data_IF_158419356995
#
_entry.id   IF_158419356995
#
_cell.length_a   1.000
_cell.length_b   1.000
_cell.length_c   1.000
_cell.angle_alpha   90.00
_cell.angle_beta   90.00
_cell.angle_gamma   90.00
#
_symmetry.space_group_name_H-M   'P 1'
#
loop_
_entity.id
_entity.type
_entity.pdbx_description
1 polymer ?
#
# COMPACT_ATOMS: atom_id res chain seq x y z
N UNK A 1 -11.60 13.70 4.85
CA UNK A 1 -12.85 13.83 5.49
C UNK A 1 -14.15 14.93 5.19
N UNK A 2 -14.28 15.10 3.67
CA UNK A 2 -15.28 15.73 3.12
C UNK A 2 -16.67 16.11 3.38
N UNK A 3 -16.98 14.78 3.28
CA UNK A 3 -18.52 14.06 4.23
C UNK A 3 -19.02 14.95 5.41
N UNK A 4 -18.01 14.68 6.21
CA UNK A 4 -18.39 14.96 8.14
C UNK A 4 -18.97 16.89 7.30
N UNK A 5 -17.65 17.37 6.76
CA UNK A 5 -18.48 19.00 6.97
C UNK A 5 -19.68 19.10 6.15
N UNK A 6 -19.77 18.54 4.98
CA UNK A 6 -20.83 18.73 4.05
C UNK A 6 -22.35 18.54 5.35
N UNK A 7 -22.07 17.56 6.11
CA UNK A 7 -23.33 16.82 6.87
C UNK A 7 -23.19 18.26 8.04
N UNK A 8 -21.98 18.99 8.42
CA UNK A 8 -22.43 20.17 9.36
C UNK A 8 -23.04 20.92 9.18
N UNK A 9 -22.50 21.53 7.67
CA UNK A 9 -22.84 22.48 6.96
C UNK A 9 -24.58 22.19 6.93
N UNK A 10 -24.86 21.14 5.88
CA UNK A 10 -26.91 21.47 5.70
C UNK A 10 -27.18 21.20 7.05
N UNK A 11 -26.79 20.96 7.87
CA UNK A 11 -27.73 21.27 9.56
C UNK A 11 -27.64 22.55 9.90
N UNK A 12 -26.65 23.26 9.40
CA UNK A 12 -26.72 24.64 9.83
C UNK A 12 -27.54 25.36 9.67
N UNK A 13 -27.80 25.27 7.57
CA UNK A 13 -28.58 25.55 6.93
C UNK A 13 -30.05 25.40 6.92
N UNK A 14 -30.02 23.90 7.51
CA UNK A 14 -31.53 23.63 8.09
C UNK A 14 -32.21 24.07 8.73
N UNK A 15 -31.44 24.28 9.72
CA UNK A 15 -31.69 24.81 11.84
C UNK A 15 -32.19 26.79 11.31
N UNK A 16 -30.94 27.08 10.56
CA UNK A 16 -31.13 28.86 10.22
C UNK A 16 -32.34 28.95 9.37
N UNK A 17 -32.70 28.47 8.41
CA UNK A 17 -33.64 28.21 7.89
C UNK A 17 -35.52 27.87 8.20
N UNK A 18 -34.95 26.70 9.09
CA UNK A 18 -36.23 26.50 10.06
C UNK A 18 -36.97 27.62 11.07
N UNK A 19 -35.44 28.11 11.60
CA UNK A 19 -35.91 28.80 12.15
C UNK A 19 -36.35 30.38 11.98
N UNK A 20 -35.81 30.97 10.74
CA UNK A 20 -36.12 31.65 10.32
C UNK A 20 -37.76 31.49 10.01
N UNK A 21 -38.22 30.44 9.03
CA UNK A 21 -39.75 30.27 8.68
C UNK A 21 -40.78 30.15 10.19
N UNK A 22 -40.03 29.93 11.42
CA UNK A 22 -40.80 30.16 12.62
C UNK A 22 -41.41 31.81 13.06
N UNK A 23 -40.40 32.67 12.37
CA UNK A 23 -40.76 34.16 13.07
C UNK A 23 -42.00 34.82 11.76
N UNK A 24 -42.74 34.46 12.60
CA UNK A 24 -44.33 35.16 11.90
C UNK A 24 -44.58 36.35 11.04
N UNK A 25 -44.00 37.01 10.71
CA UNK A 25 -43.99 38.56 9.97
C UNK A 25 -42.96 38.69 9.30
N UNK A 26 -42.71 37.64 8.39
CA UNK A 26 -41.61 38.01 7.47
C UNK A 26 -41.85 38.58 6.04
N UNK A 27 -41.77 39.18 5.47
CA UNK A 27 -42.10 40.00 4.19
C UNK A 27 -42.23 38.65 3.37
N UNK A 28 -42.95 39.13 1.86
CA UNK A 28 -42.92 37.86 1.20
C UNK A 28 -41.56 37.83 0.49
N UNK A 29 -40.99 38.67 0.47
CA UNK A 29 -39.37 38.50 -0.55
C UNK A 29 -38.43 37.10 0.51
N UNK A 30 -38.20 37.69 1.94
CA UNK A 30 -37.89 36.74 3.14
C UNK A 30 -38.42 35.74 3.07
N UNK A 31 -40.03 35.18 2.65
CA UNK A 31 -40.43 33.52 2.78
C UNK A 31 -39.69 33.00 1.50
N UNK A 32 -39.46 33.45 0.47
CA UNK A 32 -38.83 32.78 -0.61
C UNK A 32 -37.38 32.61 -0.38
N UNK A 33 -36.63 33.63 -0.06
CA UNK A 33 -35.59 33.40 0.48
C UNK A 33 -35.18 32.58 1.39
N UNK A 34 -35.97 31.67 1.92
CA UNK A 34 -35.86 31.25 3.42
C UNK A 34 -36.52 29.63 2.66
N UNK A 35 -36.86 29.55 2.05
CA UNK A 35 -37.43 27.81 1.32
C UNK A 35 -36.33 28.17 0.73
N UNK A 36 -35.19 28.79 -0.27
CA UNK A 36 -34.22 28.44 -0.79
C UNK A 36 -32.89 28.07 0.03
N UNK A 37 -33.35 28.69 1.52
CA UNK A 37 -31.85 27.79 2.13
C UNK A 37 -32.28 26.48 2.57
N UNK A 38 -33.39 26.41 2.71
CA UNK A 38 -33.63 24.73 3.28
C UNK A 38 -33.69 23.82 2.07
N UNK A 39 -33.71 24.51 1.34
CA UNK A 39 -33.68 23.52 -0.30
C UNK A 39 -31.95 23.48 -0.33
N UNK A 40 -31.76 23.76 -0.57
CA UNK A 40 -29.33 23.93 -0.34
C UNK A 40 -29.02 23.22 0.41
N UNK A 41 -30.11 23.21 2.39
CA UNK A 41 -29.31 22.72 3.43
C UNK A 41 -29.20 21.28 3.15
N UNK A 42 -30.96 20.89 2.75
CA UNK A 42 -31.18 19.10 2.78
C UNK A 42 -30.54 18.87 1.07
N UNK A 43 -30.24 19.94 0.14
CA UNK A 43 -29.12 18.78 -0.73
C UNK A 43 -27.65 18.50 -0.38
N UNK A 44 -26.91 19.45 0.38
CA UNK A 44 -25.99 19.14 1.14
C UNK A 44 -26.28 18.21 1.86
N UNK A 45 -27.02 17.64 2.86
CA UNK A 45 -27.15 17.01 3.95
C UNK A 45 -27.41 15.97 2.78
N UNK A 46 -28.79 15.27 2.24
CA UNK A 46 -28.36 14.49 1.41
C UNK A 46 -27.09 13.87 0.85
N UNK A 47 -25.96 14.78 0.05
CA UNK A 47 -24.96 14.44 -1.10
C UNK A 47 -23.85 13.88 0.30
N UNK A 48 -24.07 14.64 1.43
CA UNK A 48 -23.05 14.11 2.45
C UNK A 48 -23.57 12.90 2.75
N UNK A 49 -24.67 12.56 3.38
CA UNK A 49 -25.12 11.13 3.45
C UNK A 49 -24.94 10.43 2.46
N UNK A 50 -24.91 10.85 1.08
CA UNK A 50 -24.64 9.65 -0.06
C UNK A 50 -23.15 9.34 -0.32
N UNK A 51 -22.75 10.35 0.80
CA UNK A 51 -21.14 10.13 0.73
C UNK A 51 -20.59 9.60 1.78
N UNK A 52 -21.27 9.55 2.73
CA UNK A 52 -20.84 8.72 3.69
C UNK A 52 -21.89 6.82 3.76
N UNK A 53 -22.56 6.74 3.55
CA UNK A 53 -23.35 5.87 3.07
C UNK A 53 -23.38 5.07 1.71
N UNK A 54 -22.63 6.05 0.36
CA UNK A 54 -22.84 5.62 -0.94
C UNK A 54 -21.06 4.36 -0.60
N UNK A 55 -20.73 4.02 -2.03
CA UNK A 55 -19.54 3.25 -1.84
C UNK A 55 -18.41 4.17 -2.38
N UNK A 56 -18.34 5.05 -1.81
CA UNK A 56 -17.74 6.06 -2.52
C UNK A 56 -15.77 5.92 -1.78
N UNK A 57 -16.06 4.87 -0.86
CA UNK A 57 -14.79 4.60 -0.40
C UNK A 57 -13.91 2.97 -0.17
N UNK A 58 -15.01 2.46 -0.80
CA UNK A 58 -14.51 0.86 -1.35
C UNK A 58 -13.88 1.07 -2.69
N UNK A 59 -14.00 1.67 -3.55
CA UNK A 59 -13.02 1.66 -4.84
C UNK A 59 -11.67 2.32 -4.42
N UNK A 60 -11.19 3.48 -4.13
CA UNK A 60 -10.43 3.58 -3.58
C UNK A 60 -9.57 3.27 -2.42
N UNK A 61 -10.18 2.47 -1.55
CA UNK A 61 -9.83 1.74 -0.60
C UNK A 61 -9.69 0.13 -0.90
N UNK A 62 -10.55 -0.36 -2.21
CA UNK A 62 -10.11 -1.71 -2.55
C UNK A 62 -8.90 -1.47 -3.60
N UNK A 63 -8.71 -0.29 -4.18
CA UNK A 63 -7.63 0.00 -5.25
C UNK A 63 -6.13 -0.41 -4.20
N UNK A 64 -5.95 0.49 -2.97
CA UNK A 64 -5.28 0.23 -2.24
C UNK A 64 -4.94 -1.00 -1.18
N UNK A 65 -6.20 -1.41 -0.97
CA UNK A 65 -5.82 -3.24 -0.34
C UNK A 65 -5.26 -3.65 -1.49
N UNK A 66 -6.06 -3.81 -2.81
CA UNK A 66 -5.93 -4.52 -4.05
C UNK A 66 -4.19 -4.40 -4.24
N UNK A 67 -3.34 -3.16 -4.28
CA UNK A 67 -2.25 -2.69 -4.51
C UNK A 67 -1.46 -3.11 -3.28
N UNK A 68 -1.85 -2.76 -1.74
CA UNK A 68 -1.30 -3.68 -0.82
C UNK A 68 -1.02 -5.10 -0.85
N UNK A 69 -2.06 -5.77 -1.08
CA UNK A 69 -2.15 -7.31 -1.42
C UNK A 69 -1.41 -7.34 -2.45
N UNK A 70 -0.91 -7.24 -3.49
CA UNK A 70 0.44 -7.20 -4.99
C UNK A 70 1.04 -7.30 -4.23
N UNK A 71 1.55 -6.07 -3.62
CA UNK A 71 2.85 -5.19 -3.57
C UNK A 71 3.49 -6.15 -2.01
N UNK A 72 2.64 -7.00 -1.52
CA UNK A 72 3.49 -7.44 -0.48
C UNK A 72 3.43 -9.06 -0.69
N UNK A 73 3.05 -9.53 -1.78
CA UNK A 73 3.40 -10.24 -2.41
C UNK A 73 4.04 -10.17 -2.92
N UNK A 74 4.40 -9.35 -4.16
CA UNK A 74 5.93 -9.11 -4.66
C UNK A 74 7.00 -9.20 -3.51
N UNK A 75 7.00 -8.54 -2.81
CA UNK A 75 8.02 -8.24 -1.53
C UNK A 75 8.27 -10.16 -1.72
N UNK A 76 7.46 -10.48 -0.79
CA UNK A 76 7.44 -11.89 -0.01
C UNK A 76 7.80 -12.62 -1.05
N UNK A 77 7.53 -12.80 -2.30
CA UNK A 77 8.43 -13.74 -3.36
C UNK A 77 9.13 -12.99 -3.90
N UNK A 78 9.80 -11.98 -3.99
CA UNK A 78 11.10 -11.44 -3.81
C UNK A 78 12.36 -11.63 -3.41
N UNK A 79 11.65 -11.74 -1.89
CA UNK A 79 12.48 -12.31 -1.02
C UNK A 79 12.58 -13.71 -0.83
N UNK A 80 11.69 -14.28 -0.92
CA UNK A 80 12.02 -15.82 -0.72
C UNK A 80 12.91 -16.43 -2.40
N UNK A 81 12.91 -15.85 -3.16
CA UNK A 81 13.18 -16.11 -4.33
C UNK A 81 14.75 -16.02 -4.65
N UNK A 82 15.53 -14.65 -3.47
CA UNK A 82 16.34 -14.38 -3.16
C UNK A 82 17.13 -15.61 -1.85
N UNK A 83 16.30 -15.45 -0.98
CA UNK A 83 17.04 -16.29 0.02
C UNK A 83 17.26 -17.78 -0.86
N UNK A 84 16.62 -18.34 -1.36
CA UNK A 84 16.34 -19.68 -2.25
C UNK A 84 17.39 -19.62 -3.27
N UNK A 85 18.24 -18.53 -2.97
CA UNK A 85 19.24 -18.77 -4.06
C UNK A 85 20.59 -19.91 -4.15
N UNK A 86 20.55 -20.30 -2.92
CA UNK A 86 21.31 -21.09 -2.42
C UNK A 86 21.03 -22.85 -2.39
N UNK A 87 19.58 -22.90 -2.32
CA UNK A 87 18.69 -23.48 -2.16
C UNK A 87 18.26 -24.04 -0.90
N UNK A 88 18.37 -23.71 0.01
CA UNK A 88 17.56 -23.49 1.11
C UNK A 88 17.36 -22.28 1.72
N UNK A 89 16.51 -22.08 2.26
CA UNK A 89 15.89 -20.78 3.65
C UNK A 89 16.92 -21.14 4.88
N UNK A 90 17.38 -20.69 5.41
CA UNK A 90 17.88 -20.45 6.97
C UNK A 90 16.47 -19.68 7.94
N UNK A 91 17.29 -19.98 9.25
CA UNK A 91 16.10 -19.26 10.22
C UNK A 91 16.38 -18.31 10.32
N UNK A 92 17.38 -17.83 10.26
CA UNK A 92 18.01 -16.14 10.19
C UNK A 92 17.64 -15.40 9.31
N UNK A 93 17.41 -16.27 7.87
CA UNK A 93 16.61 -15.69 6.66
C UNK A 93 14.73 -15.45 6.99
N UNK A 94 14.52 -16.39 7.62
CA UNK A 94 12.96 -16.40 7.88
C UNK A 94 12.21 -15.11 9.02
N UNK A 95 13.68 -14.95 9.84
CA UNK A 95 13.41 -13.79 10.82
C UNK A 95 13.65 -12.49 10.15
N UNK A 96 14.33 -12.54 9.45
CA UNK A 96 14.06 -11.13 8.61
C UNK A 96 13.31 -10.89 7.99
N UNK A 97 12.95 -12.12 7.17
CA UNK A 97 11.63 -12.16 5.65
C UNK A 97 10.43 -11.30 7.02
N UNK A 98 10.64 -11.87 8.12
CA UNK A 98 9.24 -11.53 9.03
C UNK A 98 9.36 -10.27 9.60
N UNK A 99 10.17 -9.53 9.93
CA UNK A 99 10.75 -8.60 9.94
C UNK A 99 10.58 -7.33 8.86
N UNK A 100 11.11 -7.81 7.82
CA UNK A 100 11.10 -6.70 6.45
C UNK A 100 9.30 -6.89 6.28
N UNK A 101 8.54 -7.88 6.54
CA UNK A 101 6.95 -7.91 6.21
C UNK A 101 6.19 -7.39 7.08
N UNK A 102 6.57 -7.16 8.11
CA UNK A 102 5.94 -6.41 9.61
C UNK A 102 6.24 -5.00 8.99
N UNK A 103 7.66 -4.57 8.63
CA UNK A 103 7.65 -3.20 8.58
C UNK A 103 7.33 -2.23 7.01
N UNK A 104 7.18 -2.91 5.93
CA UNK A 104 6.48 -2.53 4.28
C UNK A 104 5.17 -2.78 4.49
N UNK A 105 4.47 -3.93 4.83
CA UNK A 105 3.13 -4.54 5.03
C UNK A 105 2.28 -4.40 6.40
N UNK A 106 2.56 -4.10 7.56
CA UNK A 106 2.30 -3.97 8.81
C UNK A 106 1.44 -5.59 9.03
N UNK A 107 2.06 -6.12 8.28
CA UNK A 107 1.37 -7.57 8.16
C UNK A 107 2.55 -8.33 9.09
N UNK A 108 2.24 -9.34 10.40
CA UNK A 108 2.97 -10.48 10.85
C UNK A 108 2.17 -11.64 10.25
N UNK A 109 3.69 -12.22 10.04
CA UNK A 109 3.75 -13.49 9.22
C UNK A 109 4.31 -14.36 10.45
N UNK A 110 3.63 -15.80 10.63
CA UNK A 110 4.34 -17.16 10.93
C UNK A 110 5.05 -17.74 10.83
N UNK A 111 6.11 -17.94 10.86
CA UNK A 111 7.82 -18.37 10.35
C UNK A 111 7.11 -19.62 10.08
N UNK A 112 6.45 -20.82 10.10
CA UNK A 112 5.44 -21.53 9.40
C UNK A 112 5.17 -21.43 8.08
N UNK A 113 4.30 -20.39 8.12
CA UNK A 113 4.24 -19.57 6.63
C UNK A 113 5.09 -19.34 5.49
N UNK A 114 6.38 -19.02 6.42
CA UNK A 114 7.26 -18.46 4.94
C UNK A 114 7.90 -19.60 4.65
N UNK A 115 7.90 -20.44 5.53
CA UNK A 115 9.19 -21.86 5.00
C UNK A 115 7.47 -22.75 3.87
N UNK A 116 6.20 -22.77 4.21
CA UNK A 116 5.26 -23.39 3.36
C UNK A 116 5.42 -22.71 1.82
N UNK A 117 5.65 -21.35 1.85
CA UNK A 117 5.50 -20.05 0.89
C UNK A 117 6.95 -20.33 0.01
N UNK A 118 7.90 -20.26 0.91
CA UNK A 118 9.19 -20.78 0.24
C UNK A 118 9.35 -22.47 -0.24
N UNK A 119 8.41 -23.14 -0.24
CA UNK A 119 8.15 -24.42 -0.60
C UNK A 119 7.53 -24.32 -2.10
N UNK A 120 6.37 -23.32 -2.36
CA UNK A 120 5.22 -22.96 -3.09
C UNK A 120 6.68 -22.35 -4.53
N UNK A 121 7.26 -21.45 -3.81
CA UNK A 121 8.46 -20.74 -4.78
C UNK A 121 9.14 -21.52 -4.68
N UNK A 122 10.32 -22.41 -4.82
CA UNK A 122 10.93 -23.24 -5.22
C UNK A 122 10.46 -24.01 -6.50
N UNK A 123 8.92 -24.84 -5.89
CA UNK A 123 8.07 -25.39 -6.83
C UNK A 123 7.93 -24.55 -8.20
N UNK A 124 7.52 -23.52 -7.99
CA UNK A 124 7.66 -22.63 -9.48
C UNK A 124 8.56 -22.40 -10.09
N UNK A 125 9.96 -22.23 -9.77
CA UNK A 125 10.96 -21.87 -9.93
C UNK A 125 10.93 -20.89 -11.09
N UNK A 126 11.54 -20.64 -12.14
CA UNK A 126 11.44 -19.33 -13.29
C UNK A 126 10.11 -18.89 -12.98
N UNK A 127 8.88 -19.47 -13.67
CA UNK A 127 7.90 -19.05 -13.62
C UNK A 127 7.67 -17.67 -12.10
N UNK A 128 8.40 -18.13 -11.24
CA UNK A 128 8.15 -16.78 -10.18
C UNK A 128 8.84 -15.49 -10.72
N UNK A 129 9.91 -15.83 -11.40
CA UNK A 129 10.61 -14.62 -11.77
C UNK A 129 9.87 -14.06 -13.31
N UNK A 130 8.73 -14.71 -13.88
CA UNK A 130 7.82 -13.95 -14.91
C UNK A 130 7.00 -12.98 -13.85
N UNK A 131 5.89 -13.71 -12.79
CA UNK A 131 5.47 -13.17 -11.88
C UNK A 131 5.65 -11.91 -11.50
N UNK A 132 7.02 -11.93 -10.59
CA UNK A 132 7.74 -10.68 -10.59
C UNK A 132 8.00 -9.63 -11.82
N UNK A 133 8.38 -10.08 -12.70
CA UNK A 133 7.89 -8.79 -14.19
C UNK A 133 6.63 -8.57 -14.40
N UNK A 134 5.73 -9.05 -14.44
CA UNK A 134 4.40 -8.90 -14.51
C UNK A 134 4.23 -7.71 -14.10
N UNK A 135 3.96 -8.23 -12.52
CA UNK A 135 2.97 -7.17 -10.95
C UNK A 135 4.33 -6.27 -11.15
N UNK A 136 5.81 -6.18 -11.31
CA UNK A 136 6.72 -5.26 -10.97
C UNK A 136 6.58 -4.17 -12.03
N UNK A 137 6.00 -4.03 -12.95
CA UNK A 137 5.97 -2.81 -14.16
C UNK A 137 4.23 -2.27 -13.55
N UNK A 138 3.19 -2.50 -12.34
CA UNK A 138 2.55 -1.85 -11.79
C UNK A 138 3.27 -1.24 -10.41
N UNK A 139 3.83 -1.88 -10.07
CA UNK A 139 4.90 -0.85 -9.28
C UNK A 139 5.57 0.77 -9.72
N UNK A 140 5.33 1.51 -8.94
CA UNK A 140 5.81 2.54 -9.07
C UNK A 140 7.70 2.53 -9.34
N UNK A 141 8.50 3.50 -9.47
CA UNK A 141 9.95 3.30 -8.70
C UNK A 141 10.30 3.14 -7.41
N UNK A 142 9.92 3.89 -6.71
CA UNK A 142 10.19 3.81 -5.28
C UNK A 142 9.72 2.81 -4.22
N UNK A 143 8.69 1.97 -4.99
CA UNK A 143 8.16 1.12 -5.05
C UNK A 143 8.78 -0.63 -5.17
N UNK A 144 9.57 -0.55 -6.58
CA UNK A 144 10.70 -1.99 -6.89
C UNK A 144 11.72 -1.56 -6.17
N UNK A 145 12.37 -0.24 -5.75
CA UNK A 145 13.40 -0.06 -5.11
C UNK A 145 13.03 -0.36 -3.45
N UNK A 146 11.98 -0.54 -2.83
CA UNK A 146 11.91 -0.67 -1.71
C UNK A 146 12.08 -2.58 -1.97
N UNK A 147 11.11 -2.78 -2.96
CA UNK A 147 11.31 -4.54 -3.13
C UNK A 147 13.17 -4.68 -3.27
N UNK A 148 13.53 -4.17 -3.53
CA UNK A 148 15.07 -4.51 -4.02
C UNK A 148 15.85 -4.50 -2.38
N UNK A 149 15.67 -3.04 -1.93
CA UNK A 149 16.18 -3.40 -0.87
C UNK A 149 15.51 -4.56 0.76
N UNK A 150 14.82 -4.89 0.29
CA UNK A 150 14.18 -5.68 1.54
C UNK A 150 14.63 -7.36 1.13
N UNK A 151 15.05 -7.38 -0.19
CA UNK A 151 15.57 -8.60 -0.86
C UNK A 151 16.99 -8.40 0.19
N UNK A 152 17.73 -7.30 -0.05
CA UNK A 152 19.01 -6.90 0.64
C UNK A 152 18.74 -7.44 2.25
N UNK A 153 18.15 -6.98 2.75
CA UNK A 153 17.97 -6.86 4.18
C UNK A 153 17.68 -8.55 4.10
N UNK A 154 17.30 -9.26 3.88
CA UNK A 154 17.09 -10.82 3.89
C UNK A 154 18.68 -11.34 4.06
N UNK A 155 19.28 -10.90 3.09
CA UNK A 155 20.86 -11.60 2.79
C UNK A 155 21.71 -10.87 3.78
N UNK A 156 21.95 -9.65 4.20
CA UNK A 156 22.01 -8.98 5.64
C UNK A 156 22.43 -10.03 6.71
N UNK A 157 20.88 -10.76 6.73
CA UNK A 157 20.54 -11.38 7.76
C UNK A 157 21.89 -12.31 8.55
N UNK A 158 22.55 -13.03 7.92
CA UNK A 158 23.46 -13.80 8.55
C UNK A 158 24.67 -13.88 8.15
N UNK A 159 25.06 -11.92 7.80
CA UNK A 159 26.35 -11.27 8.13
C UNK A 159 26.78 -11.37 6.64
N UNK A 160 26.63 -12.15 5.83
CA UNK A 160 27.21 -12.35 4.52
C UNK A 160 26.64 -12.68 3.29
N UNK A 161 27.10 -11.34 2.37
CA UNK A 161 26.04 -11.47 1.32
C UNK A 161 27.29 -12.34 0.51
N UNK A 162 27.06 -13.54 -0.24
CA UNK A 162 27.49 -13.87 -1.24
C UNK A 162 27.51 -13.23 -2.85
N UNK A 163 28.23 -13.88 -3.71
CA UNK A 163 27.99 -13.65 -5.15
C UNK A 163 26.71 -14.16 -5.62
N UNK A 164 26.55 -15.26 -5.27
CA UNK A 164 24.82 -16.10 -5.84
C UNK A 164 24.05 -15.20 -5.31
N UNK A 165 24.05 -14.93 -4.16
CA UNK A 165 22.68 -13.96 -3.33
C UNK A 165 23.07 -12.44 -4.15
N UNK A 166 24.31 -12.00 -4.38
CA UNK A 166 23.99 -10.63 -5.31
C UNK A 166 23.43 -10.89 -6.49
N UNK A 167 23.89 -11.78 -7.63
CA UNK A 167 22.93 -12.47 -8.73
C UNK A 167 22.10 -12.34 -8.60
N UNK A 168 21.35 -12.72 -7.67
CA UNK A 168 19.96 -13.10 -7.60
C UNK A 168 19.41 -11.92 -7.09
N UNK A 169 19.73 -11.12 -6.30
CA UNK A 169 19.21 -9.75 -6.39
C UNK A 169 19.23 -8.62 -7.44
N UNK A 170 20.32 -8.78 -8.49
CA UNK A 170 20.70 -8.53 -9.68
C UNK A 170 19.22 -9.18 -10.62
N UNK A 171 19.41 -10.15 -10.38
CA UNK A 171 18.22 -10.92 -10.89
C UNK A 171 16.89 -10.18 -10.88
N UNK A 172 15.97 -10.38 -9.90
CA UNK A 172 15.17 -9.43 -9.51
C UNK A 172 15.07 -8.03 -9.78
N UNK A 173 15.82 -7.35 -9.31
CA UNK A 173 16.25 -5.64 -10.18
C UNK A 173 16.23 -5.64 -11.31
N UNK A 174 17.00 -6.73 -12.36
CA UNK A 174 16.56 -6.66 -13.62
C UNK A 174 14.80 -7.21 -14.00
N UNK A 175 14.10 -8.22 -13.60
CA UNK A 175 12.94 -8.34 -13.89
C UNK A 175 11.76 -7.19 -13.30
N UNK A 176 12.20 -6.20 -12.09
CA UNK A 176 12.17 -5.11 -11.92
C UNK A 176 12.27 -3.93 -12.50
N UNK A 177 13.13 -4.08 -14.03
CA UNK A 177 13.06 -3.43 -14.76
C UNK A 177 14.68 -2.01 -14.34
N UNK A 178 15.15 -2.49 -13.38
CA UNK A 178 16.15 -1.70 -13.10
C UNK A 178 17.49 -2.00 -13.87
N UNK A 179 18.17 -1.22 -14.28
CA UNK A 179 19.72 -2.04 -15.04
C UNK A 179 20.75 -2.50 -13.44
N UNK A 180 21.74 -3.14 -13.99
CA UNK A 180 22.18 -3.71 -13.45
C UNK A 180 23.11 -2.76 -12.26
N UNK A 181 23.77 -1.77 -12.94
CA UNK A 181 24.43 -0.30 -11.95
C UNK A 181 23.09 0.55 -11.27
N UNK A 182 22.14 0.59 -11.44
CA UNK A 182 20.72 0.75 -10.77
C UNK A 182 20.62 0.20 -9.63
N UNK A 183 20.29 -1.44 -9.62
CA UNK A 183 20.87 -2.36 -8.53
C UNK A 183 21.75 -2.52 -7.69
N UNK A 184 22.96 -2.17 -8.25
CA UNK A 184 24.27 -2.02 -7.75
C UNK A 184 24.06 -1.03 -6.43
N UNK A 185 23.73 0.32 -7.05
CA UNK A 185 23.55 1.78 -6.28
C UNK A 185 22.52 1.32 -5.02
N UNK A 186 21.45 0.51 -5.66
CA UNK A 186 20.17 0.11 -4.25
C UNK A 186 20.87 -0.57 -3.51
N UNK A 187 22.10 -1.69 -3.42
CA UNK A 187 22.29 -2.46 -2.95
C UNK A 187 23.52 -1.54 -1.98
N UNK A 188 24.11 -0.68 -2.76
CA UNK A 188 25.20 -0.19 -1.77
C UNK A 188 24.91 1.08 -0.84
N UNK A 189 23.58 1.54 -1.12
CA UNK A 189 22.88 2.63 -0.03
C UNK A 189 22.19 1.82 1.00
N UNK A 190 21.84 0.73 0.63
CA UNK A 190 20.86 -0.35 1.84
C UNK A 190 21.97 -1.08 2.29
N UNK A 191 23.49 -0.85 2.17
CA UNK A 191 24.04 -1.69 3.25
C UNK A 191 24.55 -0.69 4.24
N UNK A 192 25.05 -0.59 5.33
CA UNK A 192 25.87 0.42 6.33
C UNK A 192 27.18 0.50 6.17
N UNK A 193 27.29 1.82 5.43
CA UNK A 193 28.65 1.89 5.69
C UNK A 193 29.57 1.08 6.45
N UNK A 194 30.71 0.36 6.40
CA UNK A 194 31.55 -0.18 7.03
C UNK A 194 32.40 1.06 7.86
N UNK A 195 32.08 0.68 8.83
CA UNK A 195 33.04 1.87 9.70
C UNK A 195 34.45 1.08 9.82
N UNK A 196 35.36 1.49 9.12
CA UNK A 196 36.94 0.83 9.27
C UNK A 196 37.38 1.68 11.31
#
# INVERSE_FOLDING_TARGET
MQGAKNIIFGSIFLAAGGGLLMAVDLGAILKYGTWGLIVVGAVMLAGGLYQMVGPGSAGVDAHKAYQSSSTARLLMQSMLTTALADGHVDDEEVEAIVVACEEVVHEHLDPDSIRQLAELVEEKGDAILDEIRYEGKMLNRDARKAVINACVMVLMADGKIDVRETAAVNTIGEQLGFSPAETEATIAETMPAEED
#
